data_IF_367548281085
#
_entry.id   IF_367548281085
#
_cell.length_a   1.000
_cell.length_b   1.000
_cell.length_c   1.000
_cell.angle_alpha   90.00
_cell.angle_beta   90.00
_cell.angle_gamma   90.00
#
_symmetry.space_group_name_H-M   'P 1'
#
loop_
_entity.id
_entity.type
_entity.pdbx_description
1 polymer ?
#
# COMPACT_ATOMS: atom_id res chain seq x y z
N UNK A 1 -7.74 2.15 7.65
CA UNK A 1 -7.93 0.57 7.54
C UNK A 1 -6.81 -0.53 7.33
N UNK A 2 -6.04 -0.59 5.98
CA UNK A 2 -4.85 -0.62 5.44
C UNK A 2 -3.55 0.05 5.46
N UNK A 3 -3.84 1.41 4.81
CA UNK A 3 -3.05 2.23 5.27
C UNK A 3 -2.61 2.71 6.17
N UNK A 4 -3.42 3.02 7.09
CA UNK A 4 -3.53 3.27 8.66
C UNK A 4 -2.50 1.85 9.16
N UNK A 5 -2.98 0.94 9.05
CA UNK A 5 -2.55 -0.09 9.85
C UNK A 5 -0.90 -0.48 9.40
N UNK A 6 -0.42 0.07 8.02
CA UNK A 6 0.85 0.50 7.76
C UNK A 6 1.98 1.21 8.47
N UNK A 7 1.21 2.64 8.98
CA UNK A 7 1.67 3.40 9.33
C UNK A 7 1.84 3.13 10.73
N UNK A 8 0.76 2.57 11.47
CA UNK A 8 0.63 1.99 13.05
C UNK A 8 1.80 1.17 13.17
N UNK A 9 1.53 0.16 12.32
CA UNK A 9 2.97 -0.85 12.66
C UNK A 9 4.51 0.12 12.46
N UNK A 10 4.89 0.83 11.65
CA UNK A 10 5.93 1.34 11.27
C UNK A 10 5.93 2.25 12.91
N UNK A 11 4.96 2.99 13.58
CA UNK A 11 5.22 3.94 14.49
C UNK A 11 5.18 2.72 15.80
N UNK A 12 4.72 1.77 15.60
CA UNK A 12 4.83 0.73 16.88
C UNK A 12 6.20 -0.08 17.15
N UNK A 13 6.82 0.08 15.68
CA UNK A 13 8.09 -0.69 15.45
C UNK A 13 7.50 -2.41 15.53
N UNK A 14 6.50 -2.68 14.73
CA UNK A 14 5.94 -3.80 14.91
C UNK A 14 6.64 -4.08 12.90
N UNK A 15 7.28 -4.78 12.78
CA UNK A 15 8.02 -6.06 11.71
C UNK A 15 6.83 -6.93 11.08
N UNK A 16 6.52 -7.97 12.03
CA UNK A 16 5.17 -8.64 11.54
C UNK A 16 3.91 -7.89 11.20
N UNK A 17 3.55 -6.88 12.53
CA UNK A 17 2.13 -6.15 11.46
C UNK A 17 2.77 -5.48 10.31
N UNK A 18 3.50 -4.94 10.25
CA UNK A 18 3.88 -4.11 8.75
C UNK A 18 4.14 -5.32 7.48
N UNK A 19 4.78 -6.68 7.61
CA UNK A 19 4.30 -7.40 6.95
C UNK A 19 3.41 -7.60 6.24
N UNK A 20 2.06 -8.04 7.61
CA UNK A 20 0.81 -8.46 6.77
C UNK A 20 -0.04 -7.55 6.82
N UNK A 21 -0.07 -6.02 7.05
CA UNK A 21 -0.80 -5.06 6.36
C UNK A 21 0.08 -4.55 5.17
N UNK A 22 0.93 -4.60 4.70
CA UNK A 22 1.34 -4.60 3.43
C UNK A 22 1.35 -5.71 2.40
N UNK A 23 1.01 -6.85 2.47
CA UNK A 23 0.38 -7.88 2.11
C UNK A 23 -1.04 -8.14 1.80
N UNK A 24 -1.67 -7.39 2.62
CA UNK A 24 -2.99 -7.74 2.53
C UNK A 24 -3.33 -6.27 1.36
N UNK A 25 -2.49 -5.34 1.34
CA UNK A 25 -3.01 -4.07 0.58
C UNK A 25 -2.40 -4.89 -0.66
N UNK A 26 -0.99 -5.22 -1.17
CA UNK A 26 -0.55 -5.90 -2.31
C UNK A 26 -1.69 -6.80 -2.91
N UNK A 27 -2.21 -7.51 -2.20
CA UNK A 27 -3.58 -7.96 -2.61
C UNK A 27 -4.82 -7.84 -3.56
N UNK A 28 -4.78 -6.77 -2.65
CA UNK A 28 -6.25 -5.62 -2.93
C UNK A 28 -5.27 -5.04 -4.33
N UNK A 29 -4.49 -4.27 -4.35
CA UNK A 29 -3.50 -3.54 -5.12
C UNK A 29 -3.68 -4.82 -6.60
N UNK A 30 -3.22 -5.72 -6.30
CA UNK A 30 -2.47 -7.13 -7.69
C UNK A 30 -4.14 -6.91 -8.51
N UNK A 31 -5.19 -7.38 -7.53
CA UNK A 31 -6.86 -7.37 -8.27
C UNK A 31 -7.33 -6.17 -9.01
N UNK A 32 -6.69 -5.29 -8.64
CA UNK A 32 -7.51 -4.45 -9.32
C UNK A 32 -6.39 -3.57 -10.30
N UNK A 33 -5.32 -4.00 -10.60
CA UNK A 33 -4.46 -3.89 -11.05
C UNK A 33 -3.36 -2.58 -11.28
N UNK A 34 -3.55 -2.33 -9.78
CA UNK A 34 -2.64 -1.33 -9.15
C UNK A 34 -1.37 -1.40 -9.25
N UNK A 35 -0.79 -1.58 -10.28
CA UNK A 35 0.92 -2.00 -10.23
C UNK A 35 1.84 -1.21 -9.24
N UNK A 36 1.84 0.25 -9.28
CA UNK A 36 2.76 0.51 -8.62
C UNK A 36 2.40 0.35 -7.54
N UNK A 37 1.14 0.44 -6.95
CA UNK A 37 0.93 0.36 -5.10
C UNK A 37 1.56 -1.45 -4.36
N UNK A 38 1.06 -2.17 -5.83
CA UNK A 38 1.39 -3.37 -5.17
C UNK A 38 3.09 -3.83 -5.23
N UNK A 39 3.84 -2.94 -6.28
CA UNK A 39 4.91 -3.11 -5.88
C UNK A 39 5.83 -2.38 -4.69
N UNK A 40 5.26 -1.66 -4.42
CA UNK A 40 5.97 -0.40 -2.97
C UNK A 40 5.24 -1.47 -1.84
N UNK A 41 3.68 -2.15 -1.80
CA UNK A 41 3.40 -2.85 -1.10
C UNK A 41 4.84 -4.26 -0.66
N UNK A 42 5.12 -4.65 -1.95
CA UNK A 42 5.88 -5.97 -1.63
C UNK A 42 7.43 -5.34 -0.80
N UNK A 43 8.03 -4.03 -1.55
CA UNK A 43 9.04 -3.70 -0.80
C UNK A 43 8.99 -3.37 0.94
N UNK A 44 7.94 -2.75 1.46
CA UNK A 44 7.15 -2.82 3.04
C UNK A 44 7.57 -4.21 3.35
N UNK A 45 7.14 -5.56 2.62
CA UNK A 45 6.84 -6.88 2.51
C UNK A 45 8.46 -7.40 3.43
N UNK A 46 9.03 -6.73 2.39
CA UNK A 46 10.54 -7.57 2.89
C UNK A 46 11.37 -6.56 3.95
N UNK A 47 11.10 -5.44 3.98
CA UNK A 47 11.11 -4.21 5.11
C UNK A 47 10.86 -4.81 6.55
N UNK A 48 9.43 -4.79 6.11
CA UNK A 48 8.82 -5.45 7.55
C UNK A 48 9.29 -6.94 8.06
N UNK A 49 9.46 -8.03 6.97
CA UNK A 49 10.28 -9.30 7.24
C UNK A 49 11.89 -9.00 7.89
N UNK A 50 12.44 -8.29 7.49
CA UNK A 50 13.95 -7.36 7.75
C UNK A 50 14.00 -6.80 9.20
N UNK A 51 13.07 -6.18 9.55
CA UNK A 51 12.91 -5.46 11.15
C UNK A 51 13.57 -4.25 10.19
N UNK A 52 13.15 -3.69 8.98
CA UNK A 52 13.78 -2.26 8.91
C UNK A 52 12.87 -1.44 8.88
N UNK A 53 12.28 -0.72 10.14
CA UNK A 53 10.96 0.21 9.93
C UNK A 53 11.62 1.48 9.62
N UNK A 54 12.61 2.19 9.59
CA UNK A 54 12.97 3.01 9.57
C UNK A 54 13.16 3.04 7.98
N UNK A 55 13.85 2.16 7.11
CA UNK A 55 13.70 1.86 5.67
C UNK A 55 12.03 2.20 5.46
N UNK A 56 11.31 1.40 5.84
CA UNK A 56 10.03 1.34 6.00
C UNK A 56 8.84 2.91 5.68
N UNK A 57 9.70 3.39 6.67
CA UNK A 57 8.92 4.74 7.11
C UNK A 57 9.28 6.05 6.22
N UNK A 58 10.42 5.60 4.98
CA UNK A 58 10.82 6.45 4.16
C UNK A 58 10.11 6.13 2.77
N UNK A 59 9.25 5.08 2.74
CA UNK A 59 8.51 4.99 1.65
C UNK A 59 6.88 5.45 1.42
N UNK A 60 6.93 5.48 2.84
CA UNK A 60 5.38 6.10 3.41
C UNK A 60 4.66 7.05 2.20
N UNK A 61 5.34 8.54 2.08
CA UNK A 61 5.50 9.37 0.96
C UNK A 61 4.61 8.92 -0.43
N UNK A 62 6.03 7.70 -1.04
CA UNK A 62 5.47 6.96 -1.90
C UNK A 62 4.21 6.46 -2.27
N UNK A 63 4.07 5.59 -1.15
CA UNK A 63 2.97 4.95 -0.83
C UNK A 63 1.62 5.83 -0.82
N UNK A 64 1.54 6.78 0.08
CA UNK A 64 0.81 8.03 -0.19
C UNK A 64 0.20 7.79 -1.78
N UNK A 65 1.43 8.70 -2.06
CA UNK A 65 1.09 9.29 -3.38
C UNK A 65 0.83 8.20 -4.37
N UNK A 66 1.07 6.45 -4.67
CA UNK A 66 0.54 5.64 -5.60
C UNK A 66 -0.84 5.10 -4.97
N UNK A 67 -1.47 5.39 -3.92
CA UNK A 67 -2.30 4.86 -3.23
C UNK A 67 -3.11 6.06 -3.76
N UNK A 68 -3.44 7.36 -3.41
CA UNK A 68 -4.24 8.65 -4.33
C UNK A 68 -4.40 8.38 -5.15
N UNK A 69 -2.83 8.05 -7.04
CA UNK A 69 -3.43 7.83 -7.95
C UNK A 69 -4.06 6.66 -8.14
N UNK A 70 -3.63 5.30 -7.24
CA UNK A 70 -5.13 4.27 -7.72
C UNK A 70 -6.75 4.65 -7.22
N UNK A 71 -6.78 5.05 -6.65
CA UNK A 71 -8.34 5.89 -5.98
C UNK A 71 -8.27 6.92 -7.09
N UNK A 72 -7.86 7.59 -7.91
CA UNK A 72 -8.43 8.92 -8.36
C UNK A 72 -8.53 7.85 -10.32
N UNK A 73 -7.58 6.92 -10.24
CA UNK A 73 -7.96 6.25 -11.50
C UNK A 73 -9.41 5.56 -11.48
N UNK A 74 -9.34 4.66 -10.53
CA UNK A 74 -10.93 3.80 -9.69
C UNK A 74 -12.03 4.63 -10.40
N UNK A 75 -11.85 5.93 -9.81
CA UNK A 75 -13.11 6.81 -9.47
C UNK A 75 -13.22 7.20 -11.13
N UNK A 76 -12.19 7.58 -12.02
CA UNK A 76 -12.77 7.58 -13.22
C UNK A 76 -13.10 6.58 -14.27
N UNK A 77 -13.28 5.15 -13.62
CA UNK A 77 -13.67 3.96 -14.27
C UNK A 77 -14.70 4.34 -14.14
N UNK A 78 -15.20 4.13 -12.94
CA UNK A 78 -16.50 4.24 -12.30
C UNK A 78 -17.44 5.59 -13.20
N UNK A 79 -17.13 6.53 -13.14
CA UNK A 79 -17.56 7.74 -13.93
C UNK A 79 -17.58 7.49 -15.53
N UNK A 80 -16.85 7.10 -15.84
CA UNK A 80 -16.81 6.23 -17.33
C UNK A 80 -17.57 5.51 -17.41
N UNK A 81 -17.98 4.49 -16.55
CA UNK A 81 -19.07 3.30 -16.93
C UNK A 81 -20.28 3.81 -16.67
N UNK A 82 -20.72 4.96 -16.88
CA UNK A 82 -22.66 5.97 -16.26
C UNK A 82 -22.72 5.87 -17.88
N UNK A 83 -22.03 5.76 -18.63
CA UNK A 83 -22.52 6.38 -20.06
C UNK A 83 -22.16 5.18 -21.32
N UNK A 84 -22.90 3.88 -20.86
CA UNK A 84 -23.54 2.85 -21.93
C UNK A 84 -24.72 2.74 -21.89
#
# INVERSE_FOLDING_TARGET
>A
MLLAGIREAIDAVDGPALFRAAHALKNCAGSVGAQPLASLCMQLERLGKGEDLAGAANLLPELDQAFGCSMAALKAVDEGSGLA
#
